data_IF_529985128735
#
_entry.id   IF_529985128735
#
_cell.length_a   1.000
_cell.length_b   1.000
_cell.length_c   1.000
_cell.angle_alpha   90.00
_cell.angle_beta   90.00
_cell.angle_gamma   90.00
#
_symmetry.space_group_name_H-M   'P 1'
#
loop_
_entity.id
_entity.type
_entity.pdbx_description
1 polymer ?
#
# COMPACT_ATOMS: atom_id res chain seq x y z
N UNK A 1 1.00 17.27 -19.51
CA UNK A 1 0.75 15.94 -19.58
C UNK A 1 1.23 15.20 -18.29
N UNK A 2 0.85 14.40 -17.55
CA UNK A 2 1.43 13.66 -16.83
C UNK A 2 1.88 12.05 -17.16
N UNK A 3 3.63 11.87 -16.62
CA UNK A 3 3.88 10.53 -17.52
C UNK A 3 3.09 9.75 -16.93
N UNK A 4 2.57 8.44 -16.91
CA UNK A 4 1.76 7.51 -16.45
C UNK A 4 2.94 6.85 -15.87
N UNK A 5 2.82 6.53 -14.93
CA UNK A 5 4.29 6.16 -13.83
C UNK A 5 4.22 4.31 -14.21
N UNK A 6 4.62 3.62 -14.28
CA UNK A 6 4.95 1.67 -14.30
C UNK A 6 4.98 1.39 -13.30
N UNK A 7 4.76 0.62 -12.29
CA UNK A 7 5.26 0.13 -10.95
C UNK A 7 5.17 -1.05 -11.39
N UNK A 8 6.02 -2.06 -10.71
CA UNK A 8 6.23 -3.28 -11.21
C UNK A 8 6.34 -4.00 -9.37
N UNK A 9 5.31 -4.77 -9.27
CA UNK A 9 4.89 -5.49 -7.25
C UNK A 9 4.78 -7.16 -7.71
N UNK A 10 5.96 -7.71 -7.11
CA UNK A 10 5.40 -9.17 -7.55
C UNK A 10 5.60 -9.55 -8.61
N UNK A 11 6.42 -8.74 -9.85
CA UNK A 11 6.46 -9.24 -11.27
C UNK A 11 5.15 -9.09 -12.12
N UNK A 12 3.61 -8.66 -10.90
CA UNK A 12 2.92 -7.38 -11.98
C UNK A 12 2.70 -6.27 -11.99
N UNK A 13 2.74 -6.07 -13.34
CA UNK A 13 2.81 -4.48 -13.57
C UNK A 13 0.94 -3.83 -13.66
N UNK A 14 1.79 -2.55 -13.10
CA UNK A 14 0.32 -1.48 -12.79
C UNK A 14 0.48 -0.40 -13.55
N UNK A 15 -0.23 0.18 -13.88
CA UNK A 15 -0.01 1.68 -14.56
C UNK A 15 -1.18 2.53 -13.25
N UNK A 16 -0.02 3.49 -12.94
CA UNK A 16 -0.47 4.54 -11.90
C UNK A 16 -1.36 5.59 -12.63
N UNK A 17 -2.08 5.96 -12.21
CA UNK A 17 -3.06 7.35 -12.90
C UNK A 17 -3.80 8.38 -11.68
N UNK A 18 -3.12 8.61 -10.71
CA UNK A 18 -3.41 9.31 -9.47
C UNK A 18 -2.16 10.52 -9.46
N UNK A 19 -2.45 11.37 -9.56
CA UNK A 19 -1.36 12.95 -9.45
C UNK A 19 -2.12 13.51 -7.84
N UNK A 20 -2.83 12.51 -6.74
CA UNK A 20 -3.07 13.29 -5.98
C UNK A 20 -2.98 12.05 -4.72
N UNK A 21 -1.79 12.42 -3.98
CA UNK A 21 -1.15 11.71 -2.85
C UNK A 21 -2.61 11.13 -1.73
N UNK A 22 -3.34 12.18 -1.69
CA UNK A 22 -4.46 11.59 -0.99
C UNK A 22 -5.60 11.02 -1.36
N UNK A 23 -5.21 10.06 -2.27
CA UNK A 23 -6.06 9.24 -3.44
C UNK A 23 -5.29 8.62 -4.70
N UNK A 24 -4.42 8.05 -4.01
CA UNK A 24 -3.69 7.17 -5.07
C UNK A 24 -4.64 5.95 -5.87
N UNK A 25 -4.60 5.91 -7.46
CA UNK A 25 -5.11 4.80 -8.24
C UNK A 25 -3.85 4.25 -8.64
N UNK A 26 -4.36 2.87 -8.97
CA UNK A 26 -3.13 1.99 -9.72
C UNK A 26 -4.44 1.29 -10.60
N UNK A 27 -4.07 0.86 -12.15
CA UNK A 27 -4.80 -0.43 -12.96
C UNK A 27 -3.17 -1.10 -13.48
N UNK A 28 -4.16 -2.72 -13.35
CA UNK A 28 -3.18 -3.34 -13.90
C UNK A 28 -3.50 -3.66 -15.72
N UNK A 29 -2.50 -4.07 -16.30
CA UNK A 29 -2.84 -4.33 -17.63
C UNK A 29 -4.22 -6.20 -17.76
N UNK A 30 -4.72 -6.49 -17.09
CA UNK A 30 -5.81 -7.64 -16.78
C UNK A 30 -6.70 -6.59 -16.09
N UNK A 31 -6.79 -5.70 -15.97
CA UNK A 31 -7.63 -4.52 -15.89
C UNK A 31 -7.96 -4.40 -14.00
N UNK A 32 -7.47 -5.28 -13.56
CA UNK A 32 -7.95 -5.25 -12.29
C UNK A 32 -7.45 -3.59 -11.63
N UNK A 33 -7.99 -3.21 -10.31
CA UNK A 33 -8.18 -2.17 -9.69
C UNK A 33 -7.90 -1.90 -8.77
N UNK A 34 -6.70 -0.71 -8.10
CA UNK A 34 -6.18 -0.72 -7.25
C UNK A 34 -6.00 0.72 -6.64
N UNK A 35 -6.68 1.25 -5.33
CA UNK A 35 -7.08 2.41 -4.81
C UNK A 35 -6.58 2.72 -2.97
N UNK A 36 -5.87 3.73 -3.09
CA UNK A 36 -5.06 3.69 -1.53
C UNK A 36 -5.88 5.32 -1.21
N UNK A 37 -7.10 5.67 -0.52
CA UNK A 37 -7.42 6.77 0.20
C UNK A 37 -7.46 7.46 1.25
N UNK A 38 -6.88 8.44 1.72
CA UNK A 38 -7.03 9.28 3.12
C UNK A 38 -7.96 8.82 3.72
N UNK A 39 -8.85 8.51 4.86
CA UNK A 39 -9.77 8.61 5.66
C UNK A 39 -9.87 9.17 6.68
N UNK A 40 -8.67 9.69 7.58
CA UNK A 40 -8.36 10.70 8.66
C UNK A 40 -8.32 12.48 7.67
N UNK A 41 -8.61 13.36 8.92
CA UNK A 41 -8.19 14.78 8.57
C UNK A 41 -6.64 14.63 8.81
N UNK A 42 -5.82 13.76 9.82
CA UNK A 42 -4.35 13.81 9.63
C UNK A 42 -3.95 13.05 8.78
N UNK A 43 -2.80 12.51 8.53
CA UNK A 43 -2.32 11.76 7.29
C UNK A 43 -2.27 9.81 8.53
N UNK A 44 -3.19 9.65 9.71
CA UNK A 44 -2.33 8.80 10.12
C UNK A 44 -3.48 7.69 9.93
N UNK A 45 -4.39 7.71 8.93
CA UNK A 45 -5.38 6.15 8.60
C UNK A 45 -5.64 6.62 7.10
N UNK A 46 -5.03 5.63 6.53
CA UNK A 46 -5.40 5.14 4.74
C UNK A 46 -6.68 4.18 4.93
N UNK A 47 -7.58 3.67 3.93
CA UNK A 47 -7.95 2.95 3.30
C UNK A 47 -7.61 2.12 2.09
N UNK A 48 -7.49 0.81 1.71
CA UNK A 48 -7.00 0.50 0.66
C UNK A 48 -8.17 -0.19 -0.15
N UNK A 49 -8.72 0.05 -1.07
CA UNK A 49 -9.30 -1.16 -2.11
C UNK A 49 -8.58 -1.70 -3.19
N UNK A 50 -7.81 -3.17 -3.10
CA UNK A 50 -6.82 -3.85 -4.08
C UNK A 50 -8.08 -4.82 -4.84
N UNK A 51 -8.54 -4.07 -6.07
CA UNK A 51 -9.87 -5.49 -6.63
C UNK A 51 -10.22 -5.89 -6.05
N UNK A 52 -10.98 -5.14 -4.79
CA UNK A 52 -12.53 -5.34 -4.12
C UNK A 52 -11.65 -6.19 -2.56
N UNK A 53 -10.93 -6.49 -2.08
CA UNK A 53 -9.73 -6.78 -0.83
C UNK A 53 -9.47 -5.33 -0.15
N UNK A 54 -10.20 -5.49 0.84
CA UNK A 54 -10.05 -4.12 1.89
C UNK A 54 -9.02 -4.15 2.44
N UNK A 55 -8.68 -3.13 2.84
CA UNK A 55 -7.08 -3.30 3.62
C UNK A 55 -7.07 -1.63 4.54
N UNK A 56 -6.29 -1.34 5.70
CA UNK A 56 -6.65 -0.52 6.38
C UNK A 56 -5.29 -0.17 6.84
N UNK A 57 -4.20 0.75 6.37
CA UNK A 57 -3.03 1.27 6.93
C UNK A 57 -3.35 2.28 7.75
N UNK A 58 -2.61 2.19 9.43
CA UNK A 58 -2.37 3.14 10.11
C UNK A 58 -1.12 3.00 10.73
N UNK A 59 -0.77 4.57 10.78
CA UNK A 59 0.16 4.99 11.59
C UNK A 59 0.24 4.40 13.33
N UNK A 60 1.32 3.73 13.70
CA UNK A 60 2.02 3.42 14.70
C UNK A 60 3.31 3.91 15.67
N UNK A 61 3.23 4.31 16.56
CA UNK A 61 4.04 5.23 17.09
C UNK A 61 3.72 6.52 17.05
N UNK A 62 4.40 7.65 17.88
CA UNK A 62 4.46 8.97 17.38
C UNK A 62 5.91 9.56 17.26
N UNK A 63 7.01 8.76 17.16
CA UNK A 63 8.13 8.96 16.43
C UNK A 63 8.24 9.87 15.62
N UNK A 64 9.11 10.71 14.95
CA UNK A 64 9.24 11.47 14.00
C UNK A 64 9.82 11.12 13.17
N UNK A 65 10.68 10.35 13.42
CA UNK A 65 11.91 9.72 13.08
C UNK A 65 11.71 8.51 12.15
N UNK A 66 10.75 7.76 12.85
CA UNK A 66 10.14 6.23 12.54
C UNK A 66 8.63 6.22 11.96
N UNK A 67 8.35 6.61 10.71
CA UNK A 67 6.93 6.53 10.74
C UNK A 67 6.83 4.79 9.88
N UNK A 68 6.64 4.06 11.21
CA UNK A 68 5.67 2.65 11.21
C UNK A 68 4.28 2.63 10.98
N UNK A 69 3.74 2.06 10.07
CA UNK A 69 2.11 1.74 9.57
C UNK A 69 1.95 0.43 10.23
N UNK A 70 1.06 -0.31 10.39
CA UNK A 70 0.58 -1.54 10.40
C UNK A 70 -0.68 -1.62 9.53
N UNK A 71 -0.55 -2.81 8.51
CA UNK A 71 -1.58 -2.73 7.63
C UNK A 71 -2.54 -3.91 7.99
N UNK A 72 -3.53 -3.49 7.88
CA UNK A 72 -4.51 -4.71 8.28
C UNK A 72 -5.84 -5.13 7.24
N UNK A 73 -6.21 -6.60 7.42
CA UNK A 73 -6.84 -6.90 6.47
C UNK A 73 -8.87 -6.28 7.04
N UNK A 74 -10.05 -6.73 6.51
CA UNK A 74 -10.90 -6.64 6.26
C UNK A 74 -11.16 -7.16 7.37
N UNK A 75 -11.02 -8.25 8.26
CA UNK A 75 -11.23 -8.60 9.15
C UNK A 75 -10.22 -8.20 10.14
N UNK A 76 -9.76 -7.04 10.44
CA UNK A 76 -8.96 -6.49 11.29
C UNK A 76 -7.68 -7.18 11.89
N UNK A 77 -7.18 -8.48 11.31
CA UNK A 77 -5.63 -9.22 11.48
C UNK A 77 -4.87 -7.99 10.75
N UNK A 78 -3.52 -8.17 11.35
CA UNK A 78 -2.80 -7.42 10.85
C UNK A 78 -1.26 -8.63 10.07
N UNK A 79 -1.51 -7.72 8.22
CA UNK A 79 -1.02 -8.68 7.38
C UNK A 79 0.21 -7.90 6.79
N UNK A 80 0.78 -6.93 7.72
CA UNK A 80 1.92 -6.77 7.35
C UNK A 80 2.26 -5.25 7.91
N UNK A 81 3.40 -5.03 7.90
CA UNK A 81 3.80 -3.30 9.19
C UNK A 81 4.88 -2.93 7.18
N UNK A 82 4.80 -1.74 7.37
CA UNK A 82 5.68 -0.72 6.46
C UNK A 82 6.78 0.32 7.56
N UNK A 83 7.62 0.42 7.16
CA UNK A 83 9.02 1.11 7.86
C UNK A 83 9.41 1.77 7.08
N UNK A 84 9.79 3.37 7.54
CA UNK A 84 10.40 4.09 6.28
C UNK A 84 11.69 4.28 7.31
N UNK A 85 12.87 4.00 6.38
CA UNK A 85 14.07 4.06 6.83
C UNK A 85 15.07 5.56 6.29
N UNK A 86 15.50 6.06 7.39
CA UNK A 86 16.49 7.77 7.33
C UNK A 86 16.62 7.67 5.76
N UNK A 87 17.02 7.24 4.71
CA UNK A 87 17.44 6.73 3.35
C UNK A 87 16.37 7.59 2.65
N UNK A 88 15.07 7.54 2.84
CA UNK A 88 13.70 7.62 2.19
C UNK A 88 13.23 6.27 1.73
N UNK A 89 14.01 5.13 1.70
CA UNK A 89 13.10 3.94 1.51
C UNK A 89 11.82 3.22 2.29
N UNK A 90 10.94 2.37 1.58
CA UNK A 90 10.13 1.60 2.78
C UNK A 90 10.35 0.20 2.56
N UNK A 91 10.88 -0.16 3.73
CA UNK A 91 10.33 -1.72 3.99
C UNK A 91 9.42 -2.42 4.12
N UNK A 92 8.84 -3.54 3.87
CA UNK A 92 7.79 -3.89 4.18
C UNK A 92 7.87 -5.19 4.35
N UNK A 93 7.23 -5.92 5.46
CA UNK A 93 7.27 -7.09 6.18
C UNK A 93 5.85 -7.46 6.33
N UNK A 94 5.78 -8.41 5.22
CA UNK A 94 4.20 -9.29 5.11
C UNK A 94 4.18 -10.00 6.11
N UNK A 95 3.15 -10.31 6.52
CA UNK A 95 3.26 -11.26 8.04
C UNK A 95 1.69 -12.27 7.22
N UNK A 96 2.29 -13.14 7.07
CA UNK A 96 1.05 -14.29 6.51
C UNK A 96 0.55 -15.46 7.60
N UNK A 97 -0.62 -14.93 7.66
CA UNK A 97 -1.44 -15.67 8.73
C UNK A 97 -1.70 -17.60 8.11
N UNK A 98 -1.43 -17.49 6.98
CA UNK A 98 -2.06 -18.75 6.45
C UNK A 98 -1.54 -20.31 6.95
N UNK A 99 -0.68 -19.91 7.53
CA UNK A 99 0.02 -21.46 7.95
C UNK A 99 -1.19 -21.71 9.34
N UNK A 100 -2.06 -21.27 9.42
CA UNK A 100 -3.59 -21.55 10.19
C UNK A 100 -4.21 -22.86 9.57
N UNK A 101 -4.43 -22.91 8.02
CA UNK A 101 -5.54 -23.65 7.42
C UNK A 101 -4.87 -23.63 5.76
N UNK A 102 -3.90 -24.45 5.29
CA UNK A 102 -3.15 -25.06 4.46
C UNK A 102 -3.03 -26.34 4.34
N UNK A 103 -4.08 -27.05 3.95
CA UNK A 103 -4.55 -28.64 3.39
C UNK A 103 -4.91 -28.32 2.25
N UNK A 104 -4.44 -27.21 0.91
CA UNK A 104 -4.82 -27.86 0.09
C UNK A 104 -4.08 -26.78 -1.03
N UNK A 105 -3.92 -26.47 -2.39
CA UNK A 105 -2.87 -25.98 -3.17
C UNK A 105 -3.46 -24.63 -3.72
N UNK A 106 -4.58 -24.26 -2.78
CA UNK A 106 -4.77 -22.77 -3.17
C UNK A 106 -3.81 -22.00 -2.58
N UNK A 107 -2.98 -22.10 -1.92
CA UNK A 107 -2.40 -21.19 -0.44
C UNK A 107 -1.49 -19.78 -1.51
N UNK A 108 -0.57 -20.57 -2.27
CA UNK A 108 -0.05 -19.70 -3.26
C UNK A 108 -0.10 -18.65 -3.95
N UNK A 109 -1.52 -18.66 -4.97
CA UNK A 109 -1.82 -17.82 -5.65
C UNK A 109 -2.82 -16.79 -4.63
N UNK A 110 -3.30 -16.89 -3.33
CA UNK A 110 -3.66 -15.71 -1.89
C UNK A 110 -2.47 -15.53 -1.43
N UNK A 111 -1.42 -15.98 -1.17
CA UNK A 111 0.01 -15.37 -1.01
C UNK A 111 0.57 -14.77 -2.01
N UNK A 112 0.49 -14.70 -3.14
CA UNK A 112 0.70 -13.96 -4.30
C UNK A 112 -0.11 -12.55 -4.61
N UNK A 113 -1.49 -12.94 -4.57
CA UNK A 113 -2.21 -11.46 -4.43
C UNK A 113 -2.01 -10.66 -3.02
N UNK A 114 -1.74 -11.38 -2.29
CA UNK A 114 -1.18 -10.60 -0.49
C UNK A 114 -0.14 -9.77 -1.03
N UNK A 115 1.26 -10.46 -1.42
CA UNK A 115 2.27 -9.40 -1.73
C UNK A 115 1.75 -8.21 -2.58
N UNK A 116 1.19 -8.45 -4.32
CA UNK A 116 0.93 -7.60 -4.65
C UNK A 116 -0.13 -6.37 -4.33
N UNK A 117 -0.99 -6.65 -3.10
CA UNK A 117 -1.80 -5.77 -2.40
C UNK A 117 -0.78 -5.11 -1.44
N UNK A 118 0.33 -5.59 -0.69
CA UNK A 118 0.30 -4.88 0.30
C UNK A 118 1.82 -4.13 -0.22
N UNK A 119 2.46 -4.43 -1.16
CA UNK A 119 3.57 -3.73 -2.24
C UNK A 119 3.11 -2.52 -2.99
N UNK A 120 1.59 -2.87 -3.44
CA UNK A 120 0.83 -1.58 -3.84
C UNK A 120 1.11 -0.60 -2.93
N UNK A 121 0.14 -1.18 -1.91
CA UNK A 121 -0.02 -0.13 0.03
C UNK A 121 1.43 0.36 0.16
N UNK A 122 2.19 -0.48 -0.22
CA UNK A 122 3.58 -0.17 0.71
C UNK A 122 4.20 1.46 -0.05
N UNK A 123 3.90 1.04 -1.32
CA UNK A 123 4.58 1.96 -2.44
C UNK A 123 3.61 3.23 -2.70
N UNK A 124 2.10 3.26 -2.44
CA UNK A 124 1.50 4.46 -2.30
C UNK A 124 1.70 5.24 -1.10
N UNK A 125 2.09 4.43 0.18
CA UNK A 125 2.43 5.10 0.84
C UNK A 125 3.50 5.83 1.11
N UNK A 126 4.80 5.39 0.13
CA UNK A 126 5.73 6.23 -0.13
C UNK A 126 5.68 7.44 -0.76
N UNK A 127 5.09 7.45 -1.61
CA UNK A 127 4.33 8.70 -2.30
C UNK A 127 3.56 9.59 -1.44
N UNK A 128 3.11 9.15 -0.27
CA UNK A 128 2.06 10.30 0.40
C UNK A 128 3.30 10.62 1.88
N UNK A 129 4.25 10.04 1.70
CA UNK A 129 5.54 10.12 3.09
C UNK A 129 6.34 11.10 2.70
N UNK A 130 6.31 10.76 1.39
CA UNK A 130 7.31 11.94 0.58
C UNK A 130 7.47 13.49 0.52
N UNK A 131 8.52 13.88 1.28
CA UNK A 131 8.45 15.31 1.28
C UNK A 131 8.15 15.95 0.08
N UNK A 132 6.70 16.72 0.64
CA UNK A 132 6.34 17.97 -0.30
C UNK A 132 7.41 18.71 -0.52
N UNK A 133 8.15 18.71 -1.34
CA UNK A 133 8.85 19.78 -1.73
C UNK A 133 8.27 21.43 -2.51
N UNK A 134 7.25 21.26 -2.95
CA UNK A 134 6.95 22.11 -4.24
C UNK A 134 5.66 22.74 -3.86
N UNK A 135 5.05 23.18 -2.51
CA UNK A 135 3.91 23.78 -2.84
C UNK A 135 4.06 25.52 -3.52
N UNK A 136 3.22 25.13 -4.60
CA UNK A 136 2.62 26.32 -5.75
C UNK A 136 1.49 26.62 -4.81
N UNK A 137 1.19 27.82 -5.16
CA UNK A 137 0.12 28.89 -4.26
C UNK A 137 0.14 29.43 -6.13
N UNK A 138 -1.38 29.27 -6.56
CA UNK A 138 -1.77 30.19 -8.06
C UNK A 138 -3.20 30.77 -7.45
#
# INVERSE_FOLDING_TARGET
>A
MTVPHTITIAGVSMVVKSTKATHVRASTIDGRTYTLRKRSITVSKYVADCDGRIYTARRRGSSPLHKRREIMDADGRLVGTTESTPDGNIELTVIDNSATNSATGSAAAGDRELDVDLGFIAWALSFVDAPINNLRLS
#
